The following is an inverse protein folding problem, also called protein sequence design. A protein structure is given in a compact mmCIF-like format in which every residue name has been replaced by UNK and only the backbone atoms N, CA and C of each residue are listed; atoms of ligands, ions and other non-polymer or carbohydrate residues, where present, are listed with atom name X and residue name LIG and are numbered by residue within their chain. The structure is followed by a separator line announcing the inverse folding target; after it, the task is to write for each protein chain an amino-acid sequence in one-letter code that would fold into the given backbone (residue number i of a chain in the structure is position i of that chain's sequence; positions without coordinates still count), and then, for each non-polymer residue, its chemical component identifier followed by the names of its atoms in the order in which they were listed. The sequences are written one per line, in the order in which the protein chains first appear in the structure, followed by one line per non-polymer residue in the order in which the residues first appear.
data_IF_973139939300
#
_entry.id   IF_973139939300
#
_cell.length_a   1.000
_cell.length_b   1.000
_cell.length_c   1.000
_cell.angle_alpha   90.00
_cell.angle_beta   90.00
_cell.angle_gamma   90.00
#
_symmetry.space_group_name_H-M   'P 1'
#
loop_
_entity.id
_entity.type
_entity.pdbx_description
1 polymer ?
#
# COMPACT_ATOMS: atom_id res chain seq x y z
N UNK A 1 1.42 -14.33 -9.17
CA UNK A 1 0.41 -13.38 -8.93
C UNK A 1 1.12 -13.01 -7.46
N UNK A 2 2.19 -11.73 -7.44
CA UNK A 2 2.97 -11.18 -6.43
C UNK A 2 2.07 -9.92 -5.85
N UNK A 3 3.17 -9.26 -4.90
CA UNK A 3 2.99 -8.21 -4.02
C UNK A 3 3.13 -6.78 -4.74
N UNK A 4 1.94 -6.00 -4.55
CA UNK A 4 1.85 -4.65 -5.40
C UNK A 4 1.20 -3.72 -4.05
N UNK A 5 1.84 -2.43 -4.06
CA UNK A 5 1.66 -1.44 -2.88
C UNK A 5 0.22 -1.05 -4.07
N UNK A 6 -0.48 -0.15 -3.19
CA UNK A 6 -1.62 0.78 -3.55
C UNK A 6 -1.49 1.87 -3.10
N UNK A 7 -1.45 3.06 -3.55
CA UNK A 7 -1.47 4.13 -3.33
C UNK A 7 -2.95 5.13 -3.71
N UNK A 8 -3.46 5.72 -3.03
CA UNK A 8 -4.44 6.60 -2.91
C UNK A 8 -4.56 7.60 -2.02
N UNK A 9 -4.80 9.02 -3.10
CA UNK A 9 -4.68 10.16 -2.24
C UNK A 9 -6.08 10.91 -2.20
N UNK A 10 -6.39 11.89 -1.09
CA UNK A 10 -7.50 12.87 -1.48
C UNK A 10 -7.30 13.91 -0.99
N UNK A 11 -7.77 15.02 -1.43
CA UNK A 11 -7.99 16.34 -1.50
C UNK A 11 -8.24 16.66 0.26
N UNK A 12 -7.55 16.99 0.91
CA UNK A 12 -7.22 17.41 2.24
C UNK A 12 -8.38 18.27 2.68
N UNK A 13 -9.10 19.31 1.70
CA UNK A 13 -10.25 19.95 2.19
C UNK A 13 -11.95 19.08 1.98
N UNK A 14 -11.93 18.45 0.52
CA UNK A 14 -13.06 18.08 0.19
C UNK A 14 -13.04 16.86 0.68
N UNK A 15 -12.24 16.05 0.89
CA UNK A 15 -11.95 14.27 0.75
C UNK A 15 -11.94 13.94 -0.20
N UNK A 16 -12.07 14.34 -1.44
CA UNK A 16 -12.53 14.12 -2.65
C UNK A 16 -11.53 12.94 -3.38
N UNK A 17 -11.62 11.84 -3.91
CA UNK A 17 -9.71 10.94 -4.62
C UNK A 17 -9.70 11.88 -5.54
N UNK A 18 -8.18 11.70 -5.56
CA UNK A 18 -7.79 12.71 -6.44
C UNK A 18 -6.68 12.17 -7.43
N UNK A 19 -6.33 10.76 -6.80
CA UNK A 19 -5.51 9.89 -7.70
C UNK A 19 -5.31 8.29 -6.72
N UNK A 20 -5.20 7.40 -7.87
CA UNK A 20 -4.67 6.09 -7.41
C UNK A 20 -3.50 5.42 -8.35
N UNK A 21 -2.18 5.07 -7.50
CA UNK A 21 -1.15 4.02 -8.44
C UNK A 21 -1.08 3.12 -7.54
N UNK A 22 -0.06 2.11 -8.81
CA UNK A 22 0.17 1.32 -8.52
C UNK A 22 1.57 0.89 -8.26
N UNK A 23 2.20 0.59 -7.75
CA UNK A 23 3.76 0.46 -7.55
C UNK A 23 4.36 -0.64 -8.80
N UNK A 24 5.61 -1.20 -9.33
CA UNK A 24 5.98 -2.52 -9.54
C UNK A 24 5.37 -3.65 -8.74
N UNK A 25 5.19 -4.92 -9.75
CA UNK A 25 5.05 -6.18 -8.94
C UNK A 25 6.69 -6.57 -8.07
N UNK A 26 6.39 -6.45 -6.46
CA UNK A 26 7.62 -7.49 -5.81
C UNK A 26 7.50 -8.92 -5.61
N UNK A 27 6.89 -9.79 -6.54
CA UNK A 27 6.82 -11.08 -6.51
C UNK A 27 6.46 -11.62 -4.84
N UNK A 28 7.19 -12.23 -4.49
CA UNK A 28 6.93 -12.81 -3.33
C UNK A 28 7.71 -11.92 -2.38
N UNK A 29 8.95 -10.99 -2.77
CA UNK A 29 9.55 -10.15 -1.75
C UNK A 29 8.69 -9.25 -0.83
N UNK A 30 8.37 -9.34 0.35
CA UNK A 30 7.71 -8.82 1.45
C UNK A 30 8.15 -8.04 2.10
N UNK A 31 10.29 -7.88 2.08
CA UNK A 31 10.80 -6.84 2.56
C UNK A 31 10.17 -5.43 2.33
N UNK A 32 9.64 -4.67 1.66
CA UNK A 32 8.93 -3.44 1.35
C UNK A 32 8.20 -3.48 2.11
N UNK A 33 7.77 -3.80 2.84
CA UNK A 33 6.71 -3.85 4.41
C UNK A 33 7.40 -4.28 5.39
N UNK A 34 7.91 -5.01 5.68
CA UNK A 34 8.54 -5.33 6.90
C UNK A 34 9.33 -4.94 7.30
N UNK A 35 10.76 -4.09 6.40
CA UNK A 35 12.05 -3.20 7.01
C UNK A 35 11.60 -1.98 6.35
N UNK A 36 10.90 -1.74 5.06
CA UNK A 36 10.45 -0.44 4.27
C UNK A 36 9.11 0.47 5.03
N UNK A 37 8.44 -0.10 5.39
CA UNK A 37 7.47 0.47 6.42
C UNK A 37 7.11 0.00 7.90
N UNK A 38 8.07 -1.08 8.15
CA UNK A 38 7.64 -1.74 9.61
C UNK A 38 6.32 -2.28 9.63
N UNK A 39 5.70 -2.61 8.69
CA UNK A 39 4.69 -3.21 8.84
C UNK A 39 4.87 -4.58 8.90
N UNK A 40 3.94 -5.69 9.48
CA UNK A 40 3.89 -7.19 9.35
C UNK A 40 3.15 -7.72 8.43
N UNK A 41 3.61 -8.76 7.73
CA UNK A 41 3.00 -9.60 6.76
C UNK A 41 1.75 -9.99 7.10
N UNK A 42 1.74 -10.64 8.24
CA UNK A 42 0.75 -11.33 9.01
C UNK A 42 -0.12 -9.85 9.12
N UNK A 43 -1.57 -10.92 8.51
CA UNK A 43 -3.02 -10.08 8.34
C UNK A 43 -3.20 -8.59 8.04
N UNK A 44 -2.03 -8.59 6.99
CA UNK A 44 -1.95 -6.97 6.77
C UNK A 44 -1.98 -7.07 5.19
N UNK A 45 -2.04 -8.34 4.83
CA UNK A 45 -1.69 -8.61 3.17
C UNK A 45 -3.73 -8.66 2.47
N UNK A 46 -4.05 -7.61 1.74
CA UNK A 46 -4.69 -7.34 0.94
C UNK A 46 -6.05 -7.13 2.19
N UNK A 47 -5.73 -6.66 3.61
CA UNK A 47 -6.57 -6.68 4.62
C UNK A 47 -6.89 -4.91 4.88
N UNK A 48 -7.30 -4.12 3.79
CA UNK A 48 -7.29 -2.75 4.18
C UNK A 48 -6.28 -1.83 3.85
N UNK A 49 -5.87 -0.99 4.17
CA UNK A 49 -5.29 0.29 3.65
C UNK A 49 -4.83 0.79 5.36
N UNK A 50 -3.65 1.23 4.91
CA UNK A 50 -2.82 2.12 6.01
C UNK A 50 -2.87 3.65 5.30
N UNK A 51 -2.68 4.68 6.81
CA UNK A 51 -2.52 5.99 6.46
C UNK A 51 -1.09 6.53 6.39
N UNK A 52 -0.39 7.60 5.47
CA UNK A 52 0.38 7.38 4.95
C UNK A 52 1.08 9.06 5.05
#
# INVERSE_FOLDING_TARGET
MGLKLRLEWFDKQTELGEGCEYSKDFGDNADVMASGLGISTEDNINNGGFDV
#
